data_IF_072534116184
#
_entry.id   IF_072534116184
#
_cell.length_a   1.000
_cell.length_b   1.000
_cell.length_c   1.000
_cell.angle_alpha   90.00
_cell.angle_beta   90.00
_cell.angle_gamma   90.00
#
_symmetry.space_group_name_H-M   'P 1'
#
loop_
_entity.id
_entity.type
_entity.pdbx_description
1 polymer ?
#
# COMPACT_ATOMS: atom_id res chain seq x y z
N UNK A 1 7.18 -3.43 21.50
CA UNK A 1 5.47 -2.77 21.33
C UNK A 1 6.27 -1.11 20.62
N UNK A 2 6.67 -1.50 19.32
CA UNK A 2 7.19 -0.37 19.15
C UNK A 2 7.60 -0.36 17.69
N UNK A 3 6.68 -0.29 16.74
CA UNK A 3 6.57 0.05 15.84
C UNK A 3 5.13 -0.23 14.84
N UNK A 4 4.05 0.12 15.78
CA UNK A 4 2.94 0.25 15.58
C UNK A 4 2.21 1.65 15.00
N UNK A 5 3.12 3.24 14.95
CA UNK A 5 2.35 4.41 14.78
C UNK A 5 2.22 4.96 13.65
N UNK A 6 3.29 4.13 12.93
CA UNK A 6 3.05 4.40 11.24
C UNK A 6 2.15 3.40 10.74
N UNK A 7 2.14 2.27 11.11
CA UNK A 7 0.70 1.31 10.75
C UNK A 7 -0.37 2.22 11.08
N UNK A 8 -0.71 2.70 12.15
CA UNK A 8 -1.86 3.33 12.62
C UNK A 8 -2.36 4.32 11.72
N UNK A 9 -0.87 5.36 11.34
CA UNK A 9 -1.40 6.21 10.04
C UNK A 9 -1.87 5.87 8.97
N UNK A 10 -1.00 4.43 8.68
CA UNK A 10 -1.92 3.55 7.37
C UNK A 10 -2.67 3.71 7.39
N UNK A 11 -3.30 2.67 8.77
CA UNK A 11 -4.96 2.40 8.74
C UNK A 11 -5.90 3.72 8.92
N UNK A 12 -5.68 5.03 9.35
CA UNK A 12 -6.17 5.91 9.79
C UNK A 12 -6.82 6.64 7.94
N UNK A 13 -5.87 6.75 7.39
CA UNK A 13 -6.09 7.05 6.00
C UNK A 13 -5.11 8.78 5.89
N UNK A 14 -5.12 9.11 7.15
CA UNK A 14 -4.39 10.58 7.31
C UNK A 14 -3.05 10.72 6.86
N UNK A 15 -3.13 11.01 5.43
CA UNK A 15 -1.87 11.18 4.81
C UNK A 15 -0.51 12.25 5.34
N UNK A 16 -1.20 13.36 5.91
CA UNK A 16 -1.07 14.47 6.64
C UNK A 16 0.46 13.92 8.03
N UNK A 17 -0.13 13.16 8.46
CA UNK A 17 0.84 12.60 9.77
C UNK A 17 1.80 11.23 9.47
N UNK A 18 1.22 10.75 8.67
CA UNK A 18 1.91 9.57 7.72
C UNK A 18 3.58 10.91 7.03
N UNK A 19 3.49 11.49 6.08
CA UNK A 19 4.34 12.52 5.85
C UNK A 19 5.03 12.92 7.00
N UNK A 20 4.49 13.47 8.12
CA UNK A 20 4.99 14.26 9.37
C UNK A 20 6.20 12.75 9.58
N UNK A 21 5.85 11.77 9.25
CA UNK A 21 6.50 10.62 9.95
C UNK A 21 7.58 10.18 8.82
N UNK A 22 7.03 10.22 7.98
CA UNK A 22 8.36 9.90 6.80
C UNK A 22 9.64 10.87 6.78
N UNK A 23 9.35 12.27 7.13
CA UNK A 23 10.32 13.10 7.13
C UNK A 23 11.26 12.96 8.06
N UNK A 24 11.14 12.24 9.32
CA UNK A 24 11.71 11.87 10.37
C UNK A 24 12.54 10.37 9.98
N UNK A 25 12.34 9.49 9.45
CA UNK A 25 12.45 7.75 9.36
C UNK A 25 11.86 8.00 7.88
N UNK A 26 12.73 7.46 7.06
CA UNK A 26 12.72 7.59 5.21
C UNK A 26 12.27 5.44 5.22
N UNK A 27 12.76 5.21 6.17
CA UNK A 27 12.42 3.84 6.29
C UNK A 27 11.05 2.83 6.57
N UNK A 28 10.03 4.15 7.32
CA UNK A 28 9.26 3.93 7.67
C UNK A 28 8.02 2.77 6.45
N UNK A 29 8.25 3.03 5.59
CA UNK A 29 7.06 2.49 4.68
C UNK A 29 7.90 1.02 4.45
N UNK A 30 8.99 0.79 5.06
CA UNK A 30 9.00 -0.93 5.01
C UNK A 30 9.37 -1.37 6.04
N UNK A 31 8.78 -0.95 6.86
CA UNK A 31 9.27 -1.69 8.64
C UNK A 31 7.50 -2.08 8.48
N UNK A 32 7.77 -3.35 8.76
CA UNK A 32 6.31 -4.44 8.91
C UNK A 32 5.97 -3.99 10.32
N UNK A 33 4.73 -4.07 10.56
CA UNK A 33 3.67 -3.85 11.45
C UNK A 33 3.44 -5.34 12.06
N UNK A 34 2.28 -5.28 13.26
CA UNK A 34 1.89 -6.73 13.74
C UNK A 34 3.10 -7.92 13.63
N UNK A 35 4.00 -7.83 14.19
CA UNK A 35 4.47 -8.85 14.88
C UNK A 35 5.20 -9.14 13.05
N UNK A 36 5.82 -8.64 12.61
CA UNK A 36 6.60 -8.35 11.17
C UNK A 36 6.05 -8.99 10.15
N UNK A 37 4.69 -8.90 10.49
CA UNK A 37 3.51 -9.56 9.34
C UNK A 37 2.96 -8.90 8.07
N UNK A 38 3.34 -7.45 8.06
CA UNK A 38 2.16 -6.91 7.28
C UNK A 38 2.85 -5.73 7.22
N UNK A 39 2.73 -5.07 5.47
CA UNK A 39 3.74 -3.65 5.55
C UNK A 39 2.40 -2.54 5.77
N UNK A 40 2.87 -0.92 5.64
CA UNK A 40 2.02 -0.26 6.43
C UNK A 40 0.75 -0.06 4.47
N UNK A 41 1.55 0.00 3.33
CA UNK A 41 1.15 -0.32 2.45
C UNK A 41 -0.06 -1.11 2.38
N UNK A 42 0.12 -2.63 2.33
CA UNK A 42 -0.86 -3.22 2.71
C UNK A 42 -2.28 -2.93 3.78
N UNK A 43 -1.62 -2.36 4.80
CA UNK A 43 -2.36 -2.37 5.94
C UNK A 43 -3.44 -1.10 4.90
N UNK A 44 -3.15 -0.02 4.41
CA UNK A 44 -3.88 1.23 3.88
C UNK A 44 -4.87 0.60 2.97
N UNK A 45 -4.28 -0.14 1.67
CA UNK A 45 -4.89 -1.25 0.60
C UNK A 45 -6.00 -2.05 1.34
N UNK A 46 -5.60 -2.42 3.03
CA UNK A 46 -6.79 -3.44 3.56
C UNK A 46 -7.51 -2.58 4.65
N UNK A 47 -7.43 -1.13 4.73
CA UNK A 47 -8.72 -0.17 5.25
C UNK A 47 -8.95 0.96 4.26
N UNK A 48 -8.88 0.43 2.79
CA UNK A 48 -9.54 1.46 1.94
C UNK A 48 -9.12 2.70 1.59
N UNK A 49 -8.15 3.04 2.20
CA UNK A 49 -7.44 4.67 2.67
C UNK A 49 -7.27 4.91 1.17
N UNK A 50 -8.25 5.53 0.34
CA UNK A 50 -7.71 5.99 -0.91
C UNK A 50 -6.82 7.08 -1.06
N UNK A 51 -6.87 8.07 -0.33
CA UNK A 51 -5.63 9.21 -0.58
C UNK A 51 -4.67 8.73 0.36
N UNK A 52 -3.97 7.36 0.73
CA UNK A 52 -2.79 7.11 2.14
C UNK A 52 -2.42 6.08 0.93
N UNK A 53 -3.51 5.25 0.23
CA UNK A 53 -2.30 3.95 -1.10
C UNK A 53 -1.48 4.75 -2.10
N UNK A 54 -2.26 6.03 -2.59
CA UNK A 54 -1.41 6.43 -3.47
C UNK A 54 -0.13 7.19 -2.90
N UNK A 55 -0.26 7.88 -1.67
CA UNK A 55 1.13 8.42 -1.39
C UNK A 55 1.92 7.12 -1.11
N UNK A 56 1.23 5.99 -0.09
CA UNK A 56 2.55 4.98 0.31
C UNK A 56 3.17 4.20 -0.94
N UNK A 57 2.70 4.13 -2.31
CA UNK A 57 2.79 3.42 -3.41
C UNK A 57 4.18 4.00 -4.33
N UNK A 58 3.95 5.67 -3.89
CA UNK A 58 5.52 6.70 -4.28
C UNK A 58 6.33 6.57 -3.10
N UNK A 59 6.23 5.99 -1.90
CA UNK A 59 7.54 5.73 -0.98
C UNK A 59 7.57 4.72 -0.89
N UNK A 60 7.19 3.75 -1.30
CA UNK A 60 7.81 2.21 -0.75
C UNK A 60 8.13 1.38 -1.96
N UNK A 61 9.26 1.09 -1.76
CA UNK A 61 10.47 0.51 -2.70
C UNK A 61 9.72 -1.23 -2.65
N UNK A 62 9.06 -1.37 -3.63
CA UNK A 62 8.13 -2.34 -3.96
C UNK A 62 8.88 -3.73 -3.83
N UNK A 63 10.00 -3.58 -4.79
CA UNK A 63 11.10 -4.38 -4.74
C UNK A 63 11.86 -5.12 -3.39
N UNK A 64 11.87 -4.77 -2.41
CA UNK A 64 11.93 -4.94 -1.20
C UNK A 64 10.57 -5.97 -0.29
N UNK A 65 10.18 -5.95 -1.01
CA UNK A 65 8.67 -7.02 -0.51
C UNK A 65 9.19 -8.05 -0.91
N UNK A 66 8.77 -9.75 0.00
CA UNK A 66 9.05 -10.63 -0.51
C UNK A 66 7.83 -11.17 -1.63
N UNK A 67 7.51 -12.26 -1.80
CA UNK A 67 6.52 -12.75 -2.69
C UNK A 67 5.15 -13.07 -2.27
N UNK A 68 5.08 -13.17 -0.39
CA UNK A 68 3.98 -13.21 0.00
C UNK A 68 3.48 -12.27 -0.10
N UNK A 69 4.44 -10.90 0.69
CA UNK A 69 3.53 -9.82 0.45
C UNK A 69 3.16 -9.00 -1.05
N UNK A 70 3.80 -9.27 -2.17
CA UNK A 70 3.81 -9.16 -3.10
C UNK A 70 2.11 -9.76 -3.56
N UNK A 71 2.44 -11.19 -3.68
CA UNK A 71 1.09 -11.65 -4.02
C UNK A 71 -0.36 -11.28 -3.07
N UNK A 72 -0.43 -11.23 -1.48
CA UNK A 72 -0.97 -10.96 -0.83
C UNK A 72 -1.56 -8.75 -1.11
N UNK A 73 -0.86 -8.13 -1.07
CA UNK A 73 -1.25 -7.02 -1.76
C UNK A 73 -1.62 -7.08 -3.31
N UNK A 74 -1.22 -7.79 -4.21
CA UNK A 74 -1.96 -8.03 -5.43
C UNK A 74 -3.40 -8.40 -5.12
N UNK A 75 -3.41 -9.47 -4.49
CA UNK A 75 -4.99 -10.10 -3.95
C UNK A 75 -5.84 -8.85 -3.32
N UNK A 76 -5.24 -8.42 -2.59
CA UNK A 76 -5.72 -7.26 -1.74
C UNK A 76 -6.19 -6.22 -2.59
N UNK A 77 -5.72 -6.05 -3.48
CA UNK A 77 -5.83 -4.42 -4.26
C UNK A 77 -6.96 -5.26 -5.19
N UNK A 78 -6.80 -6.23 -6.08
CA UNK A 78 -7.87 -6.90 -6.50
C UNK A 78 -8.83 -7.27 -5.74
N UNK A 79 -9.22 -7.63 -4.64
CA UNK A 79 -10.45 -7.84 -4.14
C UNK A 79 -10.63 -6.65 -3.47
N UNK A 80 -10.24 -5.32 -3.20
CA UNK A 80 -10.52 -4.31 -2.77
C UNK A 80 -10.70 -3.13 -3.74
N UNK A 81 -10.73 -3.44 -5.08
CA UNK A 81 -10.98 -2.58 -6.18
C UNK A 81 -12.57 -2.59 -5.10
N UNK A 82 -13.56 -2.02 -5.17
CA UNK A 82 -14.22 -0.76 -6.47
C UNK A 82 -15.52 -1.53 -6.97
N UNK A 83 -15.48 -2.65 -6.69
CA UNK A 83 -16.42 -3.74 -7.18
C UNK A 83 -17.69 -3.99 -6.14
N UNK A 84 -17.62 -3.26 -5.05
CA UNK A 84 -18.77 -3.18 -4.00
C UNK A 84 -19.67 -2.28 -4.28
N UNK A 85 -19.31 -0.66 -4.25
CA UNK A 85 -20.62 0.39 -4.02
C UNK A 85 -19.14 1.29 -4.07
N UNK A 86 -19.84 2.37 -5.44
CA UNK A 86 -19.58 3.33 -5.96
C UNK A 86 -19.96 3.61 -7.05
N UNK A 87 -21.11 4.03 -6.85
CA UNK A 87 -22.03 5.48 -8.06
C UNK A 87 -21.08 6.49 -8.39
N UNK A 88 -19.64 5.96 -8.52
CA UNK A 88 -18.91 7.26 -9.31
C UNK A 88 -17.76 6.50 -10.16
N UNK A 89 -16.87 7.02 -10.92
CA UNK A 89 -16.30 6.28 -11.94
C UNK A 89 -15.06 7.18 -11.11
N UNK A 90 -13.92 6.01 -10.31
CA UNK A 90 -12.10 6.07 -10.40
C UNK A 90 -12.15 4.90 -10.72
N UNK A 91 -11.91 4.25 -11.64
CA UNK A 91 -11.74 2.84 -12.27
C UNK A 91 -11.34 2.26 -13.10
N UNK A 92 -10.31 3.68 -13.67
CA UNK A 92 -9.28 2.32 -15.32
C UNK A 92 -8.27 2.72 -15.11
N UNK A 93 -7.95 4.20 -14.62
CA UNK A 93 -6.29 4.38 -14.64
C UNK A 93 -5.25 4.21 -13.61
N UNK A 94 -5.49 3.71 -12.22
CA UNK A 94 -4.37 3.55 -11.08
C UNK A 94 -4.61 1.91 -11.52
N UNK A 95 -5.67 1.21 -11.75
CA UNK A 95 -5.95 -0.21 -11.59
C UNK A 95 -5.01 -0.48 -12.84
N UNK A 96 -5.03 -0.05 -14.09
CA UNK A 96 -4.28 -0.40 -15.29
C UNK A 96 -3.22 -0.04 -14.98
N UNK A 97 -2.33 1.79 -14.40
CA UNK A 97 -1.27 1.71 -14.14
C UNK A 97 -0.45 0.60 -13.11
N UNK A 98 -1.23 -0.06 -12.26
CA UNK A 98 -0.48 -1.38 -11.06
C UNK A 98 -0.17 -2.73 -12.44
N UNK A 99 -1.16 -2.63 -12.38
CA UNK A 99 -1.31 -4.40 -13.56
C UNK A 99 0.10 -3.98 -14.42
N UNK A 100 0.25 -2.63 -14.87
CA UNK A 100 1.25 -2.54 -15.90
C UNK A 100 2.57 -2.36 -15.85
N UNK A 101 2.49 -1.43 -14.45
CA UNK A 101 3.71 -1.90 -13.22
C UNK A 101 4.25 -3.25 -13.15
N UNK A 102 3.36 -4.00 -13.04
CA UNK A 102 3.16 -5.49 -12.13
C UNK A 102 3.75 -6.88 -13.89
N UNK A 103 3.08 -6.34 -14.64
CA UNK A 103 3.25 -7.48 -15.70
C UNK A 103 4.62 -6.94 -16.31
N UNK A 104 4.97 -5.15 -16.52
CA UNK A 104 6.59 -5.36 -16.93
C UNK A 104 7.69 -5.70 -16.22
N UNK A 105 7.06 -5.95 -14.79
CA UNK A 105 8.30 -6.72 -13.50
C UNK A 105 8.43 -8.26 -13.69
N UNK A 106 6.80 -8.87 -14.15
CA UNK A 106 7.08 -10.04 -13.68
C UNK A 106 7.58 -10.83 -15.28
N UNK A 107 7.36 -10.01 -16.27
CA UNK A 107 8.43 -10.87 -17.94
C UNK A 107 9.56 -10.27 -17.76
N UNK A 108 10.40 -10.11 -16.72
CA UNK A 108 11.69 -9.45 -16.90
C UNK A 108 12.63 -10.75 -16.00
N UNK A 109 11.98 -12.01 -15.31
CA UNK A 109 12.70 -12.86 -15.14
C UNK A 109 12.73 -14.17 -16.12
#
# INVERSE_FOLDING_TARGET
MEIQPFCFAAASGVVRIAELMVEKNQDLPLIRGFNNAVTPLFIAVSNKCTEMVPYLLSITDLDQLDYQEENELLIATIHRDFYGNYRKPVTKTLAHELVVLLWTNVLRS
#
